data_IF_259591026614
#
_entry.id   IF_259591026614
#
_cell.length_a   1.000
_cell.length_b   1.000
_cell.length_c   1.000
_cell.angle_alpha   90.00
_cell.angle_beta   90.00
_cell.angle_gamma   90.00
#
_symmetry.space_group_name_H-M   'P 1'
#
loop_
_entity.id
_entity.type
_entity.pdbx_description
1 polymer ?
#
# COMPACT_ATOMS: atom_id res chain seq x y z
N UNK A 1 -13.05 6.56 -17.55
CA UNK A 1 -12.87 5.81 -17.08
C UNK A 1 -13.32 5.82 -15.41
N UNK A 2 -14.21 5.12 -15.22
CA UNK A 2 -14.20 4.99 -13.60
C UNK A 2 -13.10 4.25 -13.02
N UNK A 3 -12.50 4.92 -12.08
CA UNK A 3 -11.58 4.52 -11.29
C UNK A 3 -11.75 3.87 -10.15
N UNK A 4 -11.30 2.23 -9.95
CA UNK A 4 -11.28 1.41 -9.22
C UNK A 4 -10.77 2.14 -7.91
N UNK A 5 -11.14 2.58 -6.59
CA UNK A 5 -10.52 3.17 -5.57
C UNK A 5 -9.41 1.54 -4.97
N UNK A 6 -10.81 0.65 -4.50
CA UNK A 6 -10.02 -0.72 -3.95
C UNK A 6 -9.08 -1.33 -4.61
N UNK A 7 -9.13 -0.93 -6.23
CA UNK A 7 -7.92 -1.77 -6.80
C UNK A 7 -6.02 -1.03 -6.35
N UNK A 8 -6.83 0.73 -6.63
CA UNK A 8 -5.40 1.52 -6.42
C UNK A 8 -5.18 1.53 -5.08
N UNK A 9 -5.49 1.09 -3.68
CA UNK A 9 -5.55 1.06 -2.50
C UNK A 9 -5.00 -0.32 -2.38
N UNK A 10 -5.19 -1.59 -2.87
CA UNK A 10 -4.03 -2.48 -3.21
C UNK A 10 -3.24 -2.61 -3.94
N UNK A 11 -3.13 -2.06 -5.00
CA UNK A 11 -1.80 -1.44 -5.77
C UNK A 11 -0.82 -0.51 -5.07
N UNK A 12 -1.09 0.12 -4.30
CA UNK A 12 -0.37 0.78 -3.38
C UNK A 12 0.22 0.05 -2.42
N UNK A 13 -0.34 -0.64 -1.67
CA UNK A 13 0.05 -1.77 -0.62
C UNK A 13 0.92 -3.03 -1.67
N UNK A 14 0.66 -3.25 -2.86
CA UNK A 14 1.51 -4.27 -3.73
C UNK A 14 3.41 -3.22 -3.87
N UNK A 15 2.84 -1.90 -4.10
CA UNK A 15 3.77 -1.22 -4.40
C UNK A 15 4.90 -0.72 -3.54
N UNK A 16 4.60 -0.69 -1.88
CA UNK A 16 5.48 -0.97 -1.11
C UNK A 16 5.93 -1.70 -0.62
N UNK A 17 4.98 -2.97 -0.87
CA UNK A 17 6.06 -4.33 -0.47
C UNK A 17 7.02 -5.02 -1.29
N UNK A 18 6.77 -4.48 -2.47
CA UNK A 18 7.31 -4.57 -3.80
C UNK A 18 8.64 -3.68 -3.21
N UNK A 19 8.26 -2.95 -2.92
CA UNK A 19 9.82 -1.95 -2.79
C UNK A 19 10.67 -2.50 -1.79
N UNK A 20 9.86 -2.78 -0.31
CA UNK A 20 10.25 -3.49 0.81
C UNK A 20 11.62 -4.62 0.30
N UNK A 21 10.79 -5.55 -0.16
CA UNK A 21 11.64 -6.28 -0.96
C UNK A 21 13.16 -6.94 -1.74
N UNK A 22 12.33 -5.17 -2.47
CA UNK A 22 13.60 -5.60 -2.77
C UNK A 22 15.30 -4.51 -2.68
N UNK A 23 14.54 -4.03 -1.22
CA UNK A 23 16.03 -3.96 -0.11
C UNK A 23 17.50 -4.56 -0.51
N UNK A 24 18.52 -4.07 -0.52
CA UNK A 24 19.47 -4.95 -0.10
C UNK A 24 19.44 -6.05 1.19
N UNK A 25 18.76 -5.63 2.31
CA UNK A 25 18.49 -6.10 3.57
C UNK A 25 17.36 -6.01 3.24
N UNK A 26 15.88 -6.96 2.99
CA UNK A 26 14.36 -6.60 3.72
C UNK A 26 14.25 -6.89 5.07
N UNK A 27 13.49 -6.34 5.40
CA UNK A 27 13.20 -6.74 7.32
C UNK A 27 12.03 -7.50 7.14
N UNK A 28 11.95 -8.84 7.97
CA UNK A 28 11.41 -9.74 8.47
C UNK A 28 9.64 -10.14 8.34
N UNK A 29 9.57 -8.53 9.32
CA UNK A 29 8.15 -8.03 9.41
C UNK A 29 7.89 -6.75 9.06
N UNK A 30 6.64 -7.09 8.66
CA UNK A 30 6.08 -5.34 7.75
C UNK A 30 5.06 -5.39 8.41
N UNK A 31 4.98 -3.92 8.85
CA UNK A 31 3.51 -3.51 9.66
C UNK A 31 3.03 -2.47 8.61
N UNK A 32 1.79 -2.46 7.54
CA UNK A 32 0.93 -1.32 7.27
C UNK A 32 0.06 -0.95 7.39
N UNK A 33 -0.07 -0.01 7.76
CA UNK A 33 -1.41 1.29 8.00
C UNK A 33 -2.04 1.27 6.96
N UNK A 34 -2.82 1.62 7.19
CA UNK A 34 -4.08 2.00 5.83
C UNK A 34 -5.07 2.40 6.65
N UNK A 35 -5.84 3.09 5.88
CA UNK A 35 -7.33 3.76 6.21
C UNK A 35 -8.20 3.15 5.71
N UNK A 36 -7.49 2.16 4.81
CA UNK A 36 -9.04 1.07 3.82
C UNK A 36 -9.37 -0.17 4.58
N UNK A 37 -10.55 -0.06 5.16
CA UNK A 37 -10.82 -1.49 5.75
C UNK A 37 -11.14 -2.60 4.75
N UNK A 38 -11.31 -2.41 3.38
CA UNK A 38 -11.43 -3.17 2.74
C UNK A 38 -9.89 -4.02 2.18
N UNK A 39 -8.62 -3.23 2.17
CA UNK A 39 -7.88 -4.07 1.81
C UNK A 39 -6.99 -4.84 3.46
N UNK A 40 -7.46 -4.20 4.47
CA UNK A 40 -7.50 -5.19 5.65
C UNK A 40 -7.96 -6.40 5.89
N UNK A 41 -9.44 -6.16 5.36
CA UNK A 41 -10.33 -7.47 5.37
C UNK A 41 -9.54 -8.56 4.33
N UNK A 42 -9.43 -8.13 2.84
CA UNK A 42 -8.45 -8.98 1.80
C UNK A 42 -7.36 -9.28 2.32
N UNK A 43 -6.61 -8.94 3.06
CA UNK A 43 -5.13 -8.62 3.01
C UNK A 43 -5.44 -10.15 3.96
N UNK A 44 -6.12 -9.98 5.27
CA UNK A 44 -6.03 -11.11 6.29
C UNK A 44 -6.91 -12.12 6.16
N UNK A 45 -8.20 -12.11 5.09
CA UNK A 45 -8.77 -13.51 4.84
C UNK A 45 -8.14 -13.98 3.58
N UNK A 46 -7.14 -13.12 3.00
CA UNK A 46 -6.20 -13.78 1.97
C UNK A 46 -7.82 -14.09 0.54
N UNK A 47 -8.81 -12.90 0.50
CA UNK A 47 -9.98 -13.12 -0.48
C UNK A 47 -10.11 -11.48 -0.63
N UNK A 48 -10.93 -12.24 -1.99
CA UNK A 48 -11.47 -10.69 -2.64
C UNK A 48 -12.79 -10.58 -2.70
N UNK A 49 -14.12 -9.82 -3.10
CA UNK A 49 -15.54 -9.94 -3.65
C UNK A 49 -15.27 -9.93 -5.05
N UNK A 50 -14.57 -9.07 -5.54
CA UNK A 50 -14.67 -8.96 -7.32
C UNK A 50 -13.34 -9.46 -7.71
N UNK A 51 -13.62 -10.37 -8.62
CA UNK A 51 -12.38 -10.55 -9.29
C UNK A 51 -11.29 -9.52 -10.10
N UNK A 52 -11.37 -8.51 -10.42
CA UNK A 52 -10.03 -7.68 -10.79
C UNK A 52 -9.44 -7.50 -9.64
N UNK A 53 -9.87 -7.53 -8.38
CA UNK A 53 -8.97 -6.96 -7.22
C UNK A 53 -7.87 -8.45 -6.53
N UNK A 54 -8.34 -9.77 -7.52
CA UNK A 54 -7.54 -10.65 -7.29
C UNK A 54 -5.63 -10.54 -7.79
N UNK A 55 -5.77 -10.03 -8.48
CA UNK A 55 -4.97 -9.45 -9.40
C UNK A 55 -3.74 -9.29 -8.24
N UNK A 56 -4.04 -7.43 -7.88
CA UNK A 56 -3.23 -7.32 -6.38
C UNK A 56 -2.45 -7.98 -5.67
N UNK A 57 -3.44 -9.17 -4.93
CA UNK A 57 -3.68 -9.54 -3.81
C UNK A 57 -2.64 -11.11 -4.39
N UNK A 58 -2.81 -11.56 -5.10
CA UNK A 58 -1.75 -12.54 -5.51
C UNK A 58 -0.31 -12.30 -5.69
N UNK A 59 -0.49 -10.99 -6.63
CA UNK A 59 1.20 -11.05 -6.48
C UNK A 59 1.58 -10.34 -5.13
N UNK A 60 1.05 -9.91 -4.05
CA UNK A 60 1.58 -9.65 -2.99
C UNK A 60 1.73 -10.84 -2.44
N UNK A 61 0.87 -11.93 -2.22
CA UNK A 61 1.26 -13.04 -1.73
C UNK A 61 2.42 -13.93 -2.01
N UNK A 62 3.00 -13.49 -3.62
CA UNK A 62 3.74 -14.46 -4.33
C UNK A 62 4.89 -13.65 -3.77
N UNK A 63 5.11 -12.31 -3.74
CA UNK A 63 5.99 -11.63 -3.31
C UNK A 63 6.95 -12.37 -1.63
N UNK A 64 5.55 -12.63 -1.07
CA UNK A 64 5.49 -12.83 0.52
C UNK A 64 6.31 -14.10 0.98
N UNK A 65 5.82 -14.97 -0.35
CA UNK A 65 6.12 -16.53 -0.24
C UNK A 65 7.87 -16.29 -1.02
N UNK A 66 8.37 -15.70 -1.82
CA UNK A 66 9.02 -15.39 -2.15
C UNK A 66 10.56 -15.23 -1.23
N UNK A 67 10.02 -13.96 -0.58
CA UNK A 67 10.81 -12.90 -0.25
C UNK A 67 10.75 -13.56 1.86
N UNK A 68 9.99 -14.22 2.05
CA UNK A 68 9.77 -14.31 3.50
C UNK A 68 9.48 -13.75 4.40
N UNK A 69 8.92 -12.44 3.88
CA UNK A 69 8.69 -11.61 4.76
C UNK A 69 7.16 -11.69 6.03
N UNK A 70 7.14 -11.72 6.55
CA UNK A 70 6.28 -11.90 7.62
C UNK A 70 5.44 -10.12 7.26
N UNK A 71 3.78 -10.11 6.34
CA UNK A 71 3.29 -8.59 6.63
C UNK A 71 1.86 -9.02 7.59
N UNK A 72 2.17 -7.74 7.97
CA UNK A 72 0.43 -7.15 8.90
C UNK A 72 0.20 -6.35 8.54
N UNK A 73 -1.06 -5.87 8.59
CA UNK A 73 -2.00 -4.72 8.16
C UNK A 73 -3.02 -4.56 9.10
N UNK A 74 -2.68 -2.71 9.55
CA UNK A 74 -3.89 -2.53 10.46
C UNK A 74 -4.62 -1.49 9.58
N UNK A 75 -5.68 -1.48 10.31
CA UNK A 75 -6.63 -0.15 9.73
C UNK A 75 -5.93 0.89 10.95
N UNK A 76 -5.89 1.90 10.22
CA UNK A 76 -5.85 3.41 10.78
C UNK A 76 -6.70 4.22 10.79
N UNK A 77 -7.45 5.25 11.10
CA UNK A 77 -8.59 6.37 10.86
C UNK A 77 -7.95 7.29 9.74
N UNK A 78 -8.21 8.12 8.62
CA UNK A 78 -8.01 8.40 7.31
C UNK A 78 -7.74 9.86 7.80
N UNK A 79 -7.99 10.55 9.07
CA UNK A 79 -7.35 11.40 9.80
C UNK A 79 -5.96 11.50 10.23
N UNK A 80 -5.75 10.14 10.53
CA UNK A 80 -4.11 9.94 10.66
C UNK A 80 -3.11 9.46 9.55
N UNK A 81 -3.87 9.35 8.25
CA UNK A 81 -3.06 8.84 7.15
C UNK A 81 -3.51 10.15 6.11
N UNK A 82 -3.07 11.38 7.15
CA UNK A 82 -2.87 12.24 6.18
C UNK A 82 -1.88 12.56 5.36
N UNK A 83 -0.62 11.95 5.52
CA UNK A 83 0.38 12.06 4.44
C UNK A 83 0.06 10.58 3.02
N UNK A 84 -0.19 9.77 3.24
CA UNK A 84 -0.21 9.01 2.20
C UNK A 84 -2.19 9.29 1.43
N UNK A 85 -2.76 10.00 2.31
CA UNK A 85 -4.08 10.87 1.52
C UNK A 85 -3.58 11.86 0.94
N UNK A 86 -2.56 13.20 1.05
CA UNK A 86 -2.35 13.96 0.28
C UNK A 86 -1.66 13.82 -1.29
N UNK A 87 -0.70 12.40 -0.87
CA UNK A 87 0.29 12.09 -1.63
C UNK A 87 -0.89 11.29 -2.74
N UNK A 88 -1.73 10.42 -2.43
CA UNK A 88 -2.41 9.66 -3.44
C UNK A 88 -3.07 11.03 -4.33
N UNK A 89 -3.74 12.03 -4.09
CA UNK A 89 -4.63 12.75 -4.54
C UNK A 89 -3.81 14.03 -4.93
N UNK A 90 -2.13 13.99 -5.39
CA UNK A 90 -1.21 14.64 -6.02
C UNK A 90 -1.47 16.25 -5.62
N UNK A 91 -1.65 16.16 -4.10
CA UNK A 91 -1.67 17.31 -3.46
C UNK A 91 -0.13 18.09 -2.91
N UNK A 92 0.70 18.15 -3.42
CA UNK A 92 2.18 18.30 -3.48
C UNK A 92 2.44 19.43 -2.72
N UNK A 93 1.49 20.85 -3.13
CA UNK A 93 2.06 21.98 -2.30
C UNK A 93 1.53 22.03 -1.04
N UNK A 94 0.79 21.14 -0.65
CA UNK A 94 -0.38 21.04 0.56
C UNK A 94 0.65 19.83 1.41
N UNK A 95 1.47 19.02 1.04
CA UNK A 95 2.07 18.21 1.69
C UNK A 95 3.32 18.73 1.78
N UNK A 96 4.00 19.51 1.29
CA UNK A 96 5.07 20.07 1.60
C UNK A 96 5.03 21.32 2.32
N UNK A 97 4.02 22.20 2.62
CA UNK A 97 3.48 22.94 3.28
C UNK A 97 3.26 22.22 4.96
N UNK A 98 2.80 20.89 5.05
CA UNK A 98 2.98 20.15 6.12
C UNK A 98 4.01 19.39 6.67
N UNK A 99 4.66 18.91 5.49
CA UNK A 99 6.19 18.09 5.97
C UNK A 99 7.17 18.76 5.40
N UNK A 100 7.50 19.97 5.66
CA UNK A 100 8.74 20.51 4.46
C UNK A 100 9.40 19.64 5.12
N UNK A 101 10.24 19.08 5.82
CA UNK A 101 11.38 17.89 5.89
C UNK A 101 11.68 16.87 4.90
N UNK A 102 10.20 16.09 4.41
CA UNK A 102 10.38 15.42 3.35
C UNK A 102 10.81 15.44 1.71
N UNK A 103 10.93 14.66 1.55
CA UNK A 103 11.80 14.37 0.36
C UNK A 103 10.45 13.44 -0.60
N UNK A 104 9.49 13.69 -1.55
CA UNK A 104 8.85 13.13 -2.52
C UNK A 104 9.58 12.36 -3.91
N UNK A 105 9.50 11.42 -3.40
CA UNK A 105 10.10 10.40 -5.18
C UNK A 105 8.94 9.47 -5.71
N UNK A 106 8.83 9.43 -7.33
CA UNK A 106 8.29 9.18 -8.08
C UNK A 106 9.20 7.76 -8.25
N UNK A 107 7.29 6.80 -8.16
CA UNK A 107 7.78 5.34 -8.45
C UNK A 107 6.90 4.85 -9.28
N UNK A 108 7.61 3.89 -10.11
CA UNK A 108 6.61 3.35 -11.09
C UNK A 108 6.00 2.17 -10.25
N UNK A 109 5.04 1.60 -10.71
CA UNK A 109 4.05 0.42 -9.54
C UNK A 109 4.26 -1.35 -10.11
N UNK A 110 4.56 -1.73 -9.75
CA UNK A 110 5.45 -3.06 -10.28
C UNK A 110 4.06 -3.81 -10.96
#
# INVERSE_FOLDING_TARGET
PFIDIFFLEMLTILSAIHHIAFLHHPPHYVLIWTDSLNSVDALNSLSVQQSLHNAPLKAIAGIVMESGIDIRVHHIPGKQNICADLLSHLLLDDYAAQFPADHVHLFSPP
#
